data_IF_454523740608
#
_entry.id   IF_454523740608
#
_cell.length_a   1.000
_cell.length_b   1.000
_cell.length_c   1.000
_cell.angle_alpha   90.00
_cell.angle_beta   90.00
_cell.angle_gamma   90.00
#
_symmetry.space_group_name_H-M   'P 1'
#
loop_
_entity.id
_entity.type
_entity.pdbx_description
1 polymer ?
#
# COMPACT_ATOMS: atom_id res chain seq x y z
N UNK A 1 -14.60 13.60 -6.79
CA UNK A 1 -13.19 13.42 -6.66
C UNK A 1 -12.73 14.50 -6.32
N UNK A 2 -11.80 14.96 -5.31
CA UNK A 2 -11.30 15.92 -5.21
C UNK A 2 -9.75 15.60 -5.86
N UNK A 3 -9.21 16.22 -7.00
CA UNK A 3 -8.24 16.05 -7.63
C UNK A 3 -7.09 16.74 -7.31
N UNK A 4 -5.82 16.65 -6.58
CA UNK A 4 -5.08 17.25 -6.07
C UNK A 4 -3.74 17.03 -6.80
N UNK A 5 -3.27 17.54 -7.85
CA UNK A 5 -1.94 17.32 -8.75
C UNK A 5 -1.13 18.22 -8.07
N UNK A 6 0.44 17.55 -7.96
CA UNK A 6 1.48 17.69 -7.53
C UNK A 6 2.24 19.25 -8.47
N UNK A 7 2.58 20.39 -7.36
CA UNK A 7 3.01 21.40 -8.55
C UNK A 7 4.55 20.78 -8.81
N UNK A 8 4.83 20.88 -10.22
CA UNK A 8 5.87 20.52 -10.46
C UNK A 8 7.08 21.36 -11.27
N UNK A 9 8.35 21.45 -11.46
CA UNK A 9 9.01 22.27 -11.90
C UNK A 9 9.20 22.09 -13.80
N UNK A 10 9.04 20.75 -13.64
CA UNK A 10 9.27 19.76 -15.43
C UNK A 10 8.05 19.12 -15.22
N UNK A 11 7.85 18.45 -16.73
CA UNK A 11 6.58 17.32 -16.90
C UNK A 11 6.94 15.98 -15.79
N UNK A 12 6.10 15.73 -15.43
CA UNK A 12 6.43 14.19 -14.89
C UNK A 12 5.14 13.19 -15.56
N UNK A 13 5.23 12.23 -15.05
CA UNK A 13 4.24 11.16 -15.89
C UNK A 13 2.85 11.60 -15.00
N UNK A 14 1.31 11.55 -15.12
CA UNK A 14 0.18 11.78 -14.89
C UNK A 14 -0.04 11.91 -13.60
N UNK A 15 0.65 9.79 -13.54
CA UNK A 15 -0.12 9.04 -12.45
C UNK A 15 1.01 9.43 -11.32
N UNK A 16 2.26 10.28 -11.32
CA UNK A 16 3.30 10.20 -10.13
C UNK A 16 2.24 11.93 -9.83
N UNK A 17 1.90 12.23 -10.76
CA UNK A 17 1.21 13.74 -10.26
C UNK A 17 0.43 13.90 -9.84
N UNK A 18 -0.48 12.72 -9.72
CA UNK A 18 -2.24 12.89 -9.49
C UNK A 18 -1.97 11.93 -7.75
N UNK A 19 -1.34 11.39 -7.95
CA UNK A 19 -0.87 10.77 -6.51
C UNK A 19 -0.48 10.95 -5.61
N UNK A 20 -2.01 11.30 -4.14
CA UNK A 20 -1.64 12.05 -2.52
C UNK A 20 -1.72 11.42 -2.11
N UNK A 21 -1.95 11.71 -0.43
CA UNK A 21 -2.07 11.00 0.48
C UNK A 21 -3.60 11.54 0.98
N UNK A 22 -4.66 11.06 0.73
CA UNK A 22 -5.63 11.78 1.22
C UNK A 22 -5.97 11.09 2.61
N UNK A 23 -6.84 12.07 3.64
CA UNK A 23 -7.61 11.82 4.88
C UNK A 23 -8.89 11.96 5.04
N UNK A 24 -9.58 11.84 4.37
CA UNK A 24 -10.85 11.76 4.05
C UNK A 24 -11.34 10.97 3.23
N UNK A 25 -12.04 10.09 3.38
CA UNK A 25 -12.12 8.51 2.49
C UNK A 25 -14.48 8.54 2.56
N UNK A 26 -14.59 7.69 1.49
CA UNK A 26 -16.11 7.33 1.46
C UNK A 26 -16.42 6.43 2.73
N UNK A 27 -17.32 6.42 3.59
CA UNK A 27 -17.32 5.51 3.97
C UNK A 27 -18.14 4.02 4.44
N UNK A 28 -18.67 4.26 2.68
CA UNK A 28 -19.43 3.65 2.06
C UNK A 28 -19.33 2.78 1.07
N UNK A 29 -18.04 3.26 0.45
CA UNK A 29 -17.18 3.05 -0.35
C UNK A 29 -16.12 1.02 0.26
N UNK A 30 -17.10 0.42 -0.43
CA UNK A 30 -16.28 -1.00 -0.31
C UNK A 30 -15.25 -1.74 -1.51
N UNK A 31 -14.07 -1.35 -1.30
CA UNK A 31 -13.16 -1.86 -2.39
C UNK A 31 -13.54 -3.34 -3.14
N UNK A 32 -13.77 -3.78 -4.04
CA UNK A 32 -13.94 -5.15 -4.64
C UNK A 32 -12.87 -6.33 -4.76
N UNK A 33 -12.78 -7.24 -4.78
CA UNK A 33 -11.67 -8.65 -4.65
C UNK A 33 -10.82 -8.16 -5.98
N UNK A 34 -11.71 -7.96 -6.87
CA UNK A 34 -10.58 -7.57 -8.35
C UNK A 34 -9.60 -6.52 -7.93
N UNK A 35 -10.00 -5.29 -7.80
CA UNK A 35 -9.27 -4.28 -7.53
C UNK A 35 -8.28 -4.44 -5.73
N UNK A 36 -8.56 -5.16 -5.31
CA UNK A 36 -7.07 -5.48 -3.95
C UNK A 36 -6.26 -6.87 -4.84
N UNK A 37 -6.98 -7.36 -5.64
CA UNK A 37 -5.76 -8.22 -6.61
C UNK A 37 -4.89 -7.29 -7.32
N UNK A 38 -5.18 -6.45 -8.22
CA UNK A 38 -4.91 -5.89 -8.61
C UNK A 38 -3.84 -5.11 -8.42
N UNK A 39 -4.49 -3.93 -6.77
CA UNK A 39 -2.89 -3.32 -5.61
C UNK A 39 -1.96 -4.34 -6.02
N UNK A 40 -2.12 -5.45 -5.07
CA UNK A 40 -1.20 -6.69 -4.93
C UNK A 40 0.08 -6.78 -6.24
N UNK A 41 -0.71 -7.28 -7.50
CA UNK A 41 -0.16 -7.62 -8.65
C UNK A 41 0.97 -6.71 -8.75
N UNK A 42 0.70 -5.18 -9.05
CA UNK A 42 1.32 -4.22 -9.08
C UNK A 42 2.79 -3.97 -8.09
N UNK A 43 2.35 -4.11 -6.95
CA UNK A 43 3.36 -4.29 -5.81
C UNK A 43 4.16 -5.68 -6.04
N UNK A 44 3.43 -6.59 -6.38
CA UNK A 44 4.84 -7.94 -7.10
C UNK A 44 5.89 -7.64 -8.04
N UNK A 45 5.00 -7.03 -8.77
CA UNK A 45 6.35 -6.29 -10.30
C UNK A 45 7.28 -5.17 -9.69
N UNK A 46 7.44 -4.68 -8.46
CA UNK A 46 8.69 -3.90 -8.00
C UNK A 46 10.06 -4.59 -8.23
N UNK A 47 10.54 -3.48 -8.53
CA UNK A 47 12.17 -4.41 -8.77
C UNK A 47 12.60 -4.72 -6.87
N UNK A 48 13.48 -5.98 -6.96
CA UNK A 48 13.95 -6.43 -5.50
C UNK A 48 15.33 -7.23 -6.31
N UNK A 49 16.34 -6.92 -5.17
CA UNK A 49 17.62 -7.76 -5.37
C UNK A 49 17.47 -9.32 -5.32
N UNK A 50 17.87 -10.16 -6.49
CA UNK A 50 18.01 -10.99 -6.95
C UNK A 50 16.90 -11.23 -7.04
N UNK A 51 16.04 -10.83 -7.15
CA UNK A 51 14.08 -10.85 -7.74
C UNK A 51 13.68 -11.46 -6.47
N UNK A 52 14.02 -11.68 -5.43
CA UNK A 52 13.69 -12.27 -3.63
C UNK A 52 12.24 -11.64 -3.38
N UNK A 53 11.29 -10.43 -3.70
CA UNK A 53 11.08 -10.19 -3.40
C UNK A 53 10.14 -10.39 -1.78
N UNK A 54 11.01 -9.48 -0.98
CA UNK A 54 10.74 -9.76 0.32
C UNK A 54 9.89 -9.25 1.09
N UNK A 55 8.97 -8.35 0.28
CA UNK A 55 7.62 -8.04 0.69
C UNK A 55 6.48 -9.27 1.74
N UNK A 56 6.04 -8.80 2.14
CA UNK A 56 4.48 -9.19 2.45
C UNK A 56 3.94 -8.56 3.05
N UNK A 57 2.41 -8.99 2.29
CA UNK A 57 1.25 -7.56 2.75
C UNK A 57 0.09 -8.49 3.47
N UNK A 58 -0.41 -8.51 4.81
CA UNK A 58 -1.53 -8.33 5.42
C UNK A 58 -2.76 -7.41 5.18
N UNK A 59 -3.94 -8.34 4.73
CA UNK A 59 -4.74 -7.51 4.04
C UNK A 59 -5.84 -7.39 5.10
N UNK A 60 -5.86 -6.12 5.85
CA UNK A 60 -7.50 -6.12 6.39
C UNK A 60 -8.83 -5.65 5.65
N UNK A 61 -9.77 -6.12 5.32
CA UNK A 61 -10.79 -5.76 5.40
C UNK A 61 -12.05 -5.47 6.09
N UNK A 62 -12.89 -4.12 5.79
CA UNK A 62 -13.46 -3.46 6.64
C UNK A 62 -14.60 -4.83 6.87
N UNK A 63 -15.20 -5.16 5.09
CA UNK A 63 -16.00 -6.91 5.77
C UNK A 63 -16.06 -7.34 6.93
N UNK A 64 -14.76 -7.33 7.44
CA UNK A 64 -14.14 -8.49 8.20
C UNK A 64 -14.02 -7.57 9.55
N UNK A 65 -15.38 -7.18 10.46
CA UNK A 65 -15.38 -6.42 11.98
C UNK A 65 -14.22 -6.78 12.12
N UNK A 66 -13.89 -8.11 13.08
CA UNK A 66 -12.82 -8.68 14.04
C UNK A 66 -11.65 -7.77 13.59
N UNK A 67 -11.02 -8.71 12.40
CA UNK A 67 -9.97 -8.54 12.50
C UNK A 67 -9.77 -6.62 11.54
N UNK A 68 -10.72 -6.40 11.28
CA UNK A 68 -10.52 -4.89 11.13
C UNK A 68 -10.42 -3.90 11.99
N UNK A 69 -11.30 -4.12 13.24
CA UNK A 69 -11.16 -3.41 14.71
C UNK A 69 -9.51 -3.37 15.43
N UNK A 70 -9.30 -4.74 15.04
CA UNK A 70 -7.62 -5.33 15.52
C UNK A 70 -6.58 -4.45 15.07
N UNK A 71 -7.03 -4.27 13.49
CA UNK A 71 -5.86 -3.37 12.32
C UNK A 71 -6.10 -2.07 13.03
N UNK A 72 -7.28 -1.50 12.85
CA UNK A 72 -7.03 -0.37 13.51
C UNK A 72 -7.05 0.28 14.66
N UNK A 73 -6.98 -0.87 15.74
CA UNK A 73 -6.50 -0.30 16.53
C UNK A 73 -4.69 -0.54 17.18
N UNK A 74 -4.47 -0.76 16.22
CA UNK A 74 -2.62 -1.03 16.14
C UNK A 74 -2.21 0.50 15.50
N UNK A 75 -2.76 1.39 15.10
CA UNK A 75 -2.73 2.81 14.68
C UNK A 75 -2.83 3.83 15.74
N UNK A 76 -2.05 5.18 15.61
CA UNK A 76 -2.36 6.18 16.58
C UNK A 76 -3.36 6.57 16.46
N UNK A 77 -4.17 7.43 17.49
CA UNK A 77 -5.56 7.78 17.72
C UNK A 77 -5.67 9.24 16.50
N UNK A 78 -4.58 9.42 16.24
CA UNK A 78 -4.65 10.25 15.10
C UNK A 78 -5.21 10.04 13.78
N UNK A 79 -4.24 8.76 13.70
CA UNK A 79 -4.37 8.14 12.24
C UNK A 79 -5.59 6.96 12.41
N UNK A 80 -5.80 6.20 13.56
CA UNK A 80 -7.59 5.87 13.29
C UNK A 80 -8.28 6.33 13.01
N UNK A 81 -8.57 7.86 13.34
CA UNK A 81 -9.88 8.95 12.90
C UNK A 81 -10.38 9.27 11.65
N UNK A 82 -9.14 8.88 10.54
CA UNK A 82 -9.58 9.32 9.37
C UNK A 82 -9.38 7.31 8.71
N UNK A 83 -9.26 6.51 9.13
CA UNK A 83 -8.49 5.46 8.99
C UNK A 83 -9.63 4.24 8.96
N UNK A 84 -10.31 5.04 9.74
CA UNK A 84 -11.83 3.64 10.07
C UNK A 84 -12.67 4.06 9.10
N UNK A 85 -12.85 5.41 8.03
CA UNK A 85 -13.72 5.26 6.94
C UNK A 85 -13.19 4.48 5.51
N UNK A 86 -11.54 3.94 5.56
CA UNK A 86 -11.35 3.57 4.15
C UNK A 86 -11.93 1.91 4.64
N UNK A 87 -11.70 1.46 3.01
CA UNK A 87 -12.42 0.22 3.27
C UNK A 87 -11.37 -1.07 2.85
N UNK A 88 -9.91 -0.87 3.38
CA UNK A 88 -8.72 -1.87 3.02
C UNK A 88 -7.87 -1.23 4.22
N UNK A 89 -7.12 -1.65 4.88
CA UNK A 89 -6.31 -1.24 5.44
C UNK A 89 -4.73 -2.67 5.34
N UNK A 90 -3.77 -2.49 4.92
CA UNK A 90 -2.77 -2.80 4.61
C UNK A 90 -1.29 -3.22 5.41
N UNK A 91 -0.98 -3.76 5.97
CA UNK A 91 0.10 -3.81 7.27
C UNK A 91 1.31 -4.29 6.15
N UNK A 92 2.05 -3.36 5.90
CA UNK A 92 3.32 -4.05 5.03
C UNK A 92 4.75 -4.27 5.81
N UNK A 93 5.15 -5.31 5.13
CA UNK A 93 6.12 -6.32 5.79
C UNK A 93 7.39 -6.39 5.18
N UNK A 94 8.66 -6.68 5.28
CA UNK A 94 9.68 -6.76 4.98
C UNK A 94 10.53 -8.42 5.70
N UNK A 95 10.69 -9.18 4.98
CA UNK A 95 11.53 -10.20 5.02
C UNK A 95 13.26 -9.87 5.04
N UNK A 96 13.56 -9.48 6.19
CA UNK A 96 15.09 -9.32 6.47
C UNK A 96 16.35 -10.60 6.21
N UNK A 97 15.53 -11.39 5.13
CA UNK A 97 16.19 -12.57 4.90
C UNK A 97 16.20 -12.73 3.40
N UNK A 98 17.22 -13.68 2.79
CA UNK A 98 16.99 -13.80 1.31
C UNK A 98 16.74 -15.72 1.19
N UNK A 99 15.51 -15.86 0.75
CA UNK A 99 14.86 -16.77 0.66
C UNK A 99 15.72 -17.67 -0.07
N UNK A 100 16.80 -17.30 -0.91
CA UNK A 100 17.54 -18.83 -1.49
C UNK A 100 18.29 -18.82 -0.74
N UNK A 101 19.22 -18.16 0.43
CA UNK A 101 19.95 -18.41 1.48
C UNK A 101 20.39 -18.20 2.37
N UNK A 102 19.09 -18.05 3.20
CA UNK A 102 18.66 -17.33 4.26
C UNK A 102 19.97 -16.15 4.78
N UNK A 103 20.75 -15.79 4.10
CA UNK A 103 21.66 -14.70 4.40
C UNK A 103 20.78 -13.63 4.95
N UNK A 104 21.11 -12.56 5.33
CA UNK A 104 20.64 -11.05 5.27
C UNK A 104 21.05 -10.70 4.11
N UNK A 105 19.33 -9.57 3.98
CA UNK A 105 19.27 -9.17 2.94
C UNK A 105 18.62 -7.52 3.51
N UNK A 106 20.01 -7.13 3.08
CA UNK A 106 20.19 -5.26 3.76
C UNK A 106 19.22 -4.61 2.99
N UNK A 107 18.76 -5.05 1.57
CA UNK A 107 17.91 -4.37 0.76
C UNK A 107 16.44 -4.81 1.01
N UNK A 108 16.02 -5.47 1.81
CA UNK A 108 14.31 -5.47 1.96
C UNK A 108 13.72 -4.83 2.45
N UNK A 109 14.33 -3.88 2.59
CA UNK A 109 12.81 -2.65 3.43
C UNK A 109 12.75 -1.43 2.17
N UNK A 110 14.14 -1.96 1.11
CA UNK A 110 14.43 -0.56 0.55
C UNK A 110 13.39 -1.12 -0.90
N UNK A 111 13.53 -2.40 -1.02
CA UNK A 111 12.48 -3.30 -2.17
C UNK A 111 11.39 -2.88 -1.95
N UNK A 112 10.94 -3.51 -0.23
CA UNK A 112 9.56 -3.24 0.23
C UNK A 112 8.89 -2.04 -0.26
N UNK A 113 9.77 -1.03 -0.06
CA UNK A 113 9.27 0.33 -0.43
C UNK A 113 8.78 0.33 -1.65
N UNK A 114 9.52 -0.13 -2.59
CA UNK A 114 9.41 -0.06 -4.22
C UNK A 114 7.96 -0.39 -4.33
N UNK A 115 8.07 -1.78 -3.86
CA UNK A 115 6.62 -2.45 -3.88
C UNK A 115 5.28 -1.28 -3.47
N UNK A 116 5.48 -1.34 -2.08
CA UNK A 116 4.54 0.06 -1.48
C UNK A 116 4.33 1.00 -2.37
N UNK A 117 5.20 2.11 -3.02
CA UNK A 117 4.81 3.02 -4.20
C UNK A 117 3.76 2.30 -5.27
N UNK A 118 4.33 1.20 -6.07
CA UNK A 118 3.20 0.40 -6.94
C UNK A 118 2.07 0.16 -6.34
N UNK A 119 1.81 0.02 -5.34
CA UNK A 119 0.65 0.05 -4.62
C UNK A 119 -0.43 0.95 -4.72
N UNK A 120 0.54 2.50 -3.95
CA UNK A 120 -0.17 3.66 -4.19
C UNK A 120 -0.53 4.21 -5.59
N UNK A 121 0.54 3.98 -6.87
CA UNK A 121 0.67 4.61 -7.97
C UNK A 121 -1.01 3.40 -8.88
N UNK A 122 -1.49 2.28 -8.38
CA UNK A 122 -1.82 1.41 -8.94
C UNK A 122 -3.17 2.09 -8.62
N UNK A 123 -3.71 2.15 -7.28
CA UNK A 123 -4.08 2.59 -6.32
C UNK A 123 -4.93 4.07 -6.86
N UNK A 124 -4.05 5.04 -7.15
CA UNK A 124 -4.49 6.08 -8.29
C UNK A 124 -5.25 5.69 -9.36
N UNK A 125 -4.43 4.60 -9.73
CA UNK A 125 -5.16 4.44 -11.28
C UNK A 125 -6.44 3.83 -11.54
N UNK A 126 -6.89 3.40 -10.15
CA UNK A 126 -8.27 2.74 -10.41
C UNK A 126 -8.98 3.66 -9.37
#
# INVERSE_FOLDING_TARGET
MIKKLAETEVEIAPLISERWSPRVFDSDFIIDEGNVKSILEAARWAPSCFGDQPWKFVIFQKKDALQWVNALNCLSVGNQNWAMDTSLLICVCANKKFKHNGNENKWSQYDTGAASENICLQSTYL
#
